data_IF_659351502085
#
_entry.id   IF_659351502085
#
_cell.length_a   1.000
_cell.length_b   1.000
_cell.length_c   1.000
_cell.angle_alpha   90.00
_cell.angle_beta   90.00
_cell.angle_gamma   90.00
#
_symmetry.space_group_name_H-M   'P 1'
#
loop_
_entity.id
_entity.type
_entity.pdbx_description
1 polymer ?
#
# COMPACT_ATOMS: atom_id res chain seq x y z
N UNK A 1 -43.87 46.27 11.42
CA UNK A 1 -44.67 46.33 10.17
C UNK A 1 -44.91 44.80 9.85
N UNK A 2 -45.98 44.17 10.25
CA UNK A 2 -46.79 43.25 9.23
C UNK A 2 -45.81 42.26 7.94
N UNK A 3 -46.42 40.83 8.12
CA UNK A 3 -47.67 40.36 8.23
C UNK A 3 -47.02 38.67 7.71
N UNK A 4 -47.56 37.43 8.75
CA UNK A 4 -48.39 36.48 8.89
C UNK A 4 -49.14 36.46 7.81
N UNK A 5 -48.87 34.32 7.54
CA UNK A 5 -49.60 34.21 6.62
C UNK A 5 -49.33 32.62 7.07
N UNK A 6 -50.76 32.11 7.82
CA UNK A 6 -50.58 30.19 8.20
C UNK A 6 -51.41 29.79 7.30
N UNK A 7 -51.01 28.62 7.26
CA UNK A 7 -51.75 27.64 6.16
C UNK A 7 -52.05 26.44 6.91
N UNK A 8 -53.31 25.91 7.16
CA UNK A 8 -53.82 25.11 7.48
C UNK A 8 -54.28 24.11 6.10
N UNK A 9 -54.01 23.14 6.36
CA UNK A 9 -54.78 21.45 5.58
C UNK A 9 -55.37 20.18 6.01
N UNK A 10 -56.29 20.11 6.02
CA UNK A 10 -56.79 18.70 6.38
C UNK A 10 -56.34 17.77 6.48
N UNK A 11 -56.75 16.99 7.15
CA UNK A 11 -56.89 15.58 7.43
C UNK A 11 -58.40 14.99 6.51
N UNK A 12 -58.46 14.25 5.42
CA UNK A 12 -59.52 13.20 5.24
C UNK A 12 -58.77 12.28 5.58
N UNK A 13 -59.83 11.17 6.35
CA UNK A 13 -60.10 9.91 7.11
C UNK A 13 -61.11 9.12 5.70
N UNK A 14 -60.72 7.99 4.96
CA UNK A 14 -61.71 7.31 4.66
C UNK A 14 -61.83 6.07 5.06
N UNK A 15 -62.73 5.32 5.78
CA UNK A 15 -62.72 4.33 6.80
C UNK A 15 -63.76 3.46 5.12
N UNK A 16 -63.14 2.50 5.01
CA UNK A 16 -64.26 1.25 4.33
C UNK A 16 -64.05 0.00 5.07
N UNK A 17 -65.90 -0.90 5.05
CA UNK A 17 -65.98 -1.56 6.03
C UNK A 17 -65.45 -2.93 5.70
N UNK A 18 -65.47 -3.53 6.54
CA UNK A 18 -65.38 -5.24 6.42
C UNK A 18 -66.30 -6.41 6.38
N UNK A 19 -65.96 -7.42 5.64
CA UNK A 19 -67.03 -8.38 5.77
C UNK A 19 -66.12 -9.45 6.05
N UNK A 20 -66.33 -9.82 7.11
CA UNK A 20 -66.62 -11.53 7.70
C UNK A 20 -66.50 -12.48 6.39
N UNK A 21 -65.97 -13.52 6.79
CA UNK A 21 -66.25 -14.68 5.59
C UNK A 21 -65.42 -16.06 6.43
N UNK A 22 -66.22 -16.66 7.33
CA UNK A 22 -65.85 -18.20 8.16
C UNK A 22 -64.66 -19.11 7.58
N UNK A 23 -63.57 -19.37 7.60
CA UNK A 23 -62.79 -20.23 6.76
C UNK A 23 -62.34 -21.27 7.82
N UNK A 24 -62.10 -22.27 7.89
CA UNK A 24 -61.74 -23.32 8.77
C UNK A 24 -60.07 -23.07 9.22
N UNK A 25 -59.72 -23.63 10.21
CA UNK A 25 -58.32 -23.72 10.17
C UNK A 25 -57.45 -24.18 9.73
N UNK A 26 -56.20 -23.99 9.12
CA UNK A 26 -55.72 -23.96 8.02
C UNK A 26 -54.31 -24.99 9.03
N UNK A 27 -53.95 -26.41 9.20
CA UNK A 27 -52.69 -26.61 9.90
C UNK A 27 -51.16 -25.77 9.55
N UNK A 28 -50.43 -25.54 10.29
CA UNK A 28 -49.62 -25.14 9.92
C UNK A 28 -48.53 -25.80 9.10
N UNK A 29 -48.01 -25.16 8.04
CA UNK A 29 -46.80 -25.90 7.74
C UNK A 29 -45.98 -26.01 8.48
N UNK A 30 -44.69 -26.67 7.77
CA UNK A 30 -43.51 -27.35 8.76
C UNK A 30 -42.81 -25.97 8.05
N UNK A 31 -42.28 -25.63 9.50
CA UNK A 31 -41.36 -24.65 9.39
C UNK A 31 -40.07 -24.87 8.36
N UNK A 32 -39.87 -24.66 7.61
CA UNK A 32 -38.28 -24.70 6.70
C UNK A 32 -37.24 -24.05 7.41
N UNK A 33 -36.65 -24.46 8.34
CA UNK A 33 -35.31 -24.10 9.10
C UNK A 33 -34.50 -24.03 7.85
N UNK A 34 -34.73 -23.03 7.03
CA UNK A 34 -33.76 -22.53 6.05
C UNK A 34 -32.65 -21.62 6.87
N UNK A 35 -31.22 -22.64 6.81
CA UNK A 35 -29.90 -22.19 7.58
C UNK A 35 -29.45 -21.65 6.85
N UNK A 36 -29.90 -20.17 6.90
CA UNK A 36 -28.88 -19.01 6.15
C UNK A 36 -27.20 -19.04 6.22
N UNK A 37 -27.05 -19.96 4.97
CA UNK A 37 -26.05 -19.77 4.86
C UNK A 37 -25.56 -18.20 4.42
N UNK A 38 -24.71 -18.00 5.50
CA UNK A 38 -24.61 -16.47 5.70
C UNK A 38 -23.96 -15.85 4.40
N UNK A 39 -24.57 -14.80 3.44
CA UNK A 39 -23.70 -14.33 2.37
C UNK A 39 -22.48 -13.94 3.07
N UNK A 40 -21.44 -14.33 2.15
CA UNK A 40 -19.80 -14.19 2.12
C UNK A 40 -19.84 -12.75 1.82
N UNK A 41 -19.07 -12.08 2.38
CA UNK A 41 -19.10 -10.43 2.57
C UNK A 41 -18.00 -10.25 1.77
N UNK A 42 -17.92 -9.98 0.44
CA UNK A 42 -17.04 -9.47 -0.79
C UNK A 42 -16.29 -8.09 -0.38
N UNK A 43 -15.02 -8.79 0.00
CA UNK A 43 -13.82 -7.41 0.41
C UNK A 43 -13.83 -6.34 -0.50
N UNK A 44 -13.93 -5.18 -0.77
CA UNK A 44 -13.25 -3.60 -1.10
C UNK A 44 -12.01 -4.02 -1.83
N UNK A 45 -11.83 -4.33 -2.74
CA UNK A 45 -10.52 -4.08 -4.34
C UNK A 45 -9.99 -2.61 -4.20
N UNK A 46 -10.25 -1.51 -3.13
CA UNK A 46 -10.06 -0.53 -3.43
C UNK A 46 -8.74 0.12 -2.35
N UNK A 47 -7.36 0.13 -2.35
CA UNK A 47 -6.51 0.70 -2.29
C UNK A 47 -6.70 1.65 -1.06
N UNK A 48 -6.50 2.10 -0.18
CA UNK A 48 -6.86 2.55 0.97
C UNK A 48 -6.04 2.97 1.96
N UNK A 49 -5.60 4.13 2.57
CA UNK A 49 -4.48 4.29 4.29
C UNK A 49 -4.96 5.30 4.78
N UNK A 50 -5.04 5.31 6.05
CA UNK A 50 -5.46 5.75 7.14
C UNK A 50 -4.48 6.24 8.18
N UNK A 51 -4.77 7.22 8.93
CA UNK A 51 -3.92 8.01 9.79
C UNK A 51 -4.68 7.72 11.42
N UNK A 52 -4.15 7.02 12.41
CA UNK A 52 -5.12 7.02 13.74
C UNK A 52 -3.80 7.41 14.85
N UNK A 53 -3.93 8.61 15.01
CA UNK A 53 -2.45 9.60 15.66
C UNK A 53 -1.52 9.37 15.11
N UNK A 54 -0.70 8.51 16.08
CA UNK A 54 0.61 8.10 15.77
C UNK A 54 0.87 7.10 14.60
N UNK A 55 -0.15 6.04 14.50
CA UNK A 55 -0.31 5.05 13.89
C UNK A 55 -1.09 5.13 12.62
N UNK A 56 -0.26 4.40 11.54
CA UNK A 56 -0.75 4.57 9.73
C UNK A 56 -1.03 3.41 9.94
N UNK A 57 -2.85 2.55 9.31
CA UNK A 57 -2.60 1.53 8.12
C UNK A 57 -2.91 1.95 7.05
N UNK A 58 -2.76 0.67 6.07
CA UNK A 58 -2.97 0.68 4.45
C UNK A 58 -3.64 -0.54 4.00
N UNK A 59 -4.04 -1.05 3.51
CA UNK A 59 -4.77 -2.13 2.63
C UNK A 59 -4.83 -1.82 1.24
N UNK A 60 -4.13 -2.84 0.92
CA UNK A 60 -3.75 -3.01 -0.76
C UNK A 60 -5.19 -3.57 -1.45
N UNK A 61 -5.63 -3.20 -2.80
CA UNK A 61 -6.47 -3.44 -3.66
C UNK A 61 -6.63 -5.05 -3.46
N UNK A 62 -6.05 -6.14 -2.88
CA UNK A 62 -6.10 -7.58 -2.75
C UNK A 62 -6.62 -7.72 -1.18
N UNK A 63 -6.97 -6.55 -0.45
CA UNK A 63 -7.24 -6.48 0.67
C UNK A 63 -5.85 -6.95 1.72
N UNK A 64 -4.95 -6.83 1.53
CA UNK A 64 -3.74 -7.25 2.29
C UNK A 64 -3.58 -6.24 3.19
N UNK A 65 -4.14 -6.10 4.86
CA UNK A 65 -3.78 -4.80 5.41
C UNK A 65 -2.08 -4.82 6.29
N UNK A 66 -1.93 -3.58 6.45
CA UNK A 66 -0.90 -3.05 7.44
C UNK A 66 -1.12 -2.34 7.99
N UNK A 67 -0.86 -1.92 9.72
CA UNK A 67 -0.38 -1.44 10.55
C UNK A 67 0.94 -0.96 11.00
N UNK A 68 1.42 0.65 11.07
CA UNK A 68 2.49 0.95 11.58
C UNK A 68 2.51 1.92 12.86
N UNK A 69 3.44 1.29 13.59
CA UNK A 69 3.32 2.33 14.78
C UNK A 69 5.20 2.58 14.73
N UNK A 70 5.51 3.93 14.90
CA UNK A 70 6.49 4.74 15.03
C UNK A 70 7.26 4.59 16.76
N UNK A 71 8.70 4.64 16.49
CA UNK A 71 9.23 4.78 18.13
C UNK A 71 8.59 6.34 18.55
N UNK A 72 8.86 6.33 20.12
CA UNK A 72 8.03 7.97 20.80
C UNK A 72 9.24 8.91 20.24
N UNK A 73 10.56 8.26 20.84
CA UNK A 73 11.69 8.89 19.73
C UNK A 73 11.63 8.58 18.61
N UNK A 74 11.82 9.50 17.73
CA UNK A 74 11.89 9.33 16.23
C UNK A 74 13.37 8.64 15.82
N UNK A 75 13.08 8.04 14.32
CA UNK A 75 14.48 6.84 14.35
C UNK A 75 15.25 6.32 15.29
N UNK A 76 14.16 5.40 15.96
CA UNK A 76 15.10 4.88 16.94
C UNK A 76 14.01 2.96 16.63
N UNK A 77 13.11 3.06 16.79
CA UNK A 77 12.41 1.43 15.64
C UNK A 77 11.19 1.89 15.61
N UNK A 78 10.68 0.95 15.85
CA UNK A 78 9.12 0.81 14.66
C UNK A 78 8.52 -0.67 14.94
N UNK A 79 7.10 -0.82 14.77
CA UNK A 79 6.65 -1.97 14.84
C UNK A 79 5.59 -1.93 13.57
N UNK A 80 5.61 -3.19 12.76
CA UNK A 80 4.42 -3.15 11.55
C UNK A 80 3.40 -4.69 11.88
N UNK A 81 2.22 -4.56 11.95
CA UNK A 81 1.18 -5.39 11.88
C UNK A 81 0.72 -5.67 10.68
N UNK A 82 0.78 -6.79 9.76
CA UNK A 82 0.12 -7.05 8.42
C UNK A 82 -0.73 -8.25 8.74
N UNK A 83 -2.03 -8.56 8.02
CA UNK A 83 -2.67 -8.99 8.15
C UNK A 83 -3.39 -9.81 6.65
N UNK A 84 -3.24 -10.69 6.23
CA UNK A 84 -4.07 -11.29 5.24
C UNK A 84 -5.59 -11.30 5.26
N UNK A 85 -6.37 -11.17 3.90
CA UNK A 85 -7.54 -10.97 3.43
C UNK A 85 -8.26 -12.50 3.98
N UNK A 86 -7.58 -13.53 4.34
CA UNK A 86 -8.39 -14.92 4.25
C UNK A 86 -8.88 -14.90 5.62
N UNK A 87 -10.52 -15.18 5.77
CA UNK A 87 -11.14 -15.31 7.33
C UNK A 87 -10.34 -15.61 7.80
N UNK A 88 -9.20 -16.77 8.10
CA UNK A 88 -8.73 -17.50 8.61
C UNK A 88 -7.08 -17.25 9.22
N UNK A 89 -6.85 -15.68 8.11
CA UNK A 89 -5.34 -15.78 8.49
C UNK A 89 -5.04 -14.98 9.76
N UNK A 90 -3.84 -15.67 10.65
CA UNK A 90 -3.29 -15.02 11.80
C UNK A 90 -2.59 -13.60 11.20
N UNK A 91 -2.33 -12.55 12.25
CA UNK A 91 -1.66 -11.07 11.90
C UNK A 91 -0.05 -12.01 11.90
N UNK A 92 0.40 -10.92 11.36
CA UNK A 92 2.45 -11.05 11.77
C UNK A 92 2.45 -9.67 12.17
N UNK A 93 3.16 -9.84 13.20
CA UNK A 93 4.00 -8.40 13.63
C UNK A 93 5.17 -8.64 13.64
N UNK A 94 5.95 -8.00 13.43
CA UNK A 94 7.27 -7.30 13.00
C UNK A 94 7.69 -6.49 14.08
N UNK A 95 8.88 -6.34 14.50
CA UNK A 95 9.76 -5.56 15.24
C UNK A 95 10.74 -4.89 14.41
N UNK A 96 11.64 -3.72 14.67
CA UNK A 96 12.81 -3.49 14.25
C UNK A 96 13.43 -2.31 15.46
N UNK A 97 14.95 -2.59 15.69
CA UNK A 97 15.54 -1.14 15.93
C UNK A 97 16.36 -1.13 14.74
N UNK A 98 16.36 0.51 14.58
CA UNK A 98 17.21 1.24 14.12
C UNK A 98 18.03 2.78 14.61
N UNK A 99 18.62 2.57 14.00
CA UNK A 99 20.01 4.03 14.74
C UNK A 99 20.63 4.66 13.40
N UNK A 100 20.37 5.56 13.04
CA UNK A 100 21.16 6.02 11.94
C UNK A 100 22.17 6.59 12.36
N UNK A 101 22.79 6.18 13.25
CA UNK A 101 24.33 6.83 13.55
C UNK A 101 25.36 6.17 13.22
N UNK A 102 26.53 6.50 13.78
CA UNK A 102 27.78 5.64 13.77
C UNK A 102 27.92 4.11 14.46
N UNK A 103 26.98 4.05 15.69
CA UNK A 103 26.85 2.78 16.23
C UNK A 103 26.07 2.24 15.71
N UNK A 104 26.35 1.11 15.03
CA UNK A 104 25.09 0.31 14.17
C UNK A 104 24.99 -1.08 14.92
N UNK A 105 23.32 -0.88 15.43
CA UNK A 105 23.29 -1.68 16.34
C UNK A 105 23.50 -3.79 15.36
N UNK A 106 23.69 -4.03 16.09
CA UNK A 106 24.54 -5.60 16.05
C UNK A 106 22.86 -6.24 15.30
N UNK A 107 23.11 -7.06 14.16
CA UNK A 107 21.72 -7.36 13.91
C UNK A 107 21.06 -8.30 13.99
N UNK A 108 22.05 -9.26 14.84
CA UNK A 108 21.63 -10.63 16.02
C UNK A 108 21.53 -10.34 16.91
N UNK A 109 21.63 -9.45 17.55
CA UNK A 109 20.92 -8.74 18.77
C UNK A 109 19.40 -9.54 18.96
N UNK A 110 19.07 -9.98 20.03
CA UNK A 110 17.71 -10.54 20.08
C UNK A 110 16.50 -9.34 20.70
N UNK A 111 15.80 -9.35 19.80
CA UNK A 111 14.84 -8.17 20.05
C UNK A 111 13.28 -8.85 21.37
N UNK A 112 13.27 -8.06 22.48
CA UNK A 112 12.40 -8.43 23.34
C UNK A 112 11.10 -7.67 23.65
N UNK A 113 9.95 -7.54 23.27
CA UNK A 113 8.77 -6.50 23.28
C UNK A 113 8.45 -6.48 24.49
N UNK A 114 8.21 -5.67 25.32
CA UNK A 114 7.63 -5.48 26.77
C UNK A 114 6.37 -4.30 26.54
N UNK A 115 5.08 -4.84 26.94
CA UNK A 115 3.87 -4.04 26.65
C UNK A 115 3.25 -4.29 28.27
N UNK A 116 3.09 -2.69 29.02
CA UNK A 116 2.57 -2.85 30.59
C UNK A 116 3.69 -4.20 31.30
N UNK A 117 4.63 -4.09 31.66
CA UNK A 117 5.70 -5.01 32.34
C UNK A 117 5.50 -6.15 31.32
N UNK A 118 4.51 -7.12 30.66
CA UNK A 118 5.01 -8.18 29.81
C UNK A 118 6.01 -8.31 28.89
N UNK A 119 6.69 -9.24 29.07
CA UNK A 119 7.54 -9.61 27.84
C UNK A 119 7.04 -10.03 26.79
N UNK A 120 7.60 -10.19 25.61
CA UNK A 120 6.85 -10.81 24.79
C UNK A 120 8.30 -11.19 23.55
N UNK A 121 8.71 -12.41 23.57
CA UNK A 121 10.10 -12.77 22.89
C UNK A 121 9.65 -13.35 21.53
N UNK A 122 10.18 -12.42 20.45
CA UNK A 122 10.48 -12.62 19.23
C UNK A 122 11.34 -13.40 18.83
N UNK A 123 11.08 -14.14 17.43
CA UNK A 123 11.77 -14.98 16.70
C UNK A 123 12.62 -13.83 15.70
N UNK A 124 13.98 -14.01 15.94
CA UNK A 124 14.82 -12.84 15.16
C UNK A 124 14.58 -13.61 13.51
N UNK A 125 14.41 -12.23 12.74
CA UNK A 125 14.88 -12.29 11.32
C UNK A 125 16.16 -12.06 10.76
N UNK A 126 16.94 -13.42 10.36
CA UNK A 126 17.85 -13.62 9.53
C UNK A 126 18.16 -12.70 8.35
N UNK A 127 19.61 -12.04 8.22
CA UNK A 127 20.18 -11.69 7.14
C UNK A 127 19.22 -10.13 6.97
N UNK A 128 19.02 -9.80 7.36
CA UNK A 128 18.92 -8.07 7.85
C UNK A 128 19.71 -7.51 8.22
N UNK A 129 19.80 -5.76 7.82
CA UNK A 129 20.81 -5.16 7.63
C UNK A 129 20.66 -4.35 9.50
N UNK A 130 19.63 -4.83 9.81
CA UNK A 130 19.03 -4.29 11.12
C UNK A 130 18.40 -5.20 12.25
N UNK A 131 18.73 -4.92 13.74
CA UNK A 131 17.85 -6.34 14.47
C UNK A 131 16.25 -6.34 13.81
N UNK A 132 15.63 -6.91 13.25
CA UNK A 132 14.58 -7.41 13.33
C UNK A 132 13.82 -8.67 13.75
N UNK A 133 12.65 -8.36 14.19
CA UNK A 133 11.92 -9.61 15.23
C UNK A 133 10.54 -9.82 14.28
N UNK A 134 10.19 -11.13 14.90
CA UNK A 134 9.02 -11.60 14.19
C UNK A 134 7.96 -12.44 15.48
N UNK A 135 6.60 -11.74 15.46
CA UNK A 135 6.06 -12.74 16.54
C UNK A 135 4.86 -13.30 15.33
N UNK A 136 4.46 -14.80 15.20
CA UNK A 136 3.60 -15.69 14.35
C UNK A 136 3.87 -16.87 15.42
N UNK A 137 2.62 -17.47 14.57
CA UNK A 137 1.95 -18.93 15.14
C UNK A 137 0.95 -18.48 16.46
N UNK A 138 0.99 -19.46 17.67
CA UNK A 138 0.36 -19.35 18.59
C UNK A 138 0.18 -17.92 19.47
N UNK A 139 1.60 -17.22 19.22
CA UNK A 139 2.12 -16.31 20.21
C UNK A 139 1.83 -14.79 19.91
N UNK A 140 1.55 -15.09 18.71
CA UNK A 140 1.00 -13.27 18.18
C UNK A 140 -0.41 -13.13 18.60
N UNK A 141 -1.23 -13.72 18.88
CA UNK A 141 -2.64 -13.39 19.02
C UNK A 141 -2.50 -12.33 20.97
N UNK A 142 -1.55 -13.15 21.95
CA UNK A 142 -1.68 -12.07 22.93
C UNK A 142 -0.41 -10.94 22.84
N UNK A 143 0.53 -11.13 21.79
CA UNK A 143 0.82 -9.54 21.30
C UNK A 143 -0.03 -8.80 20.81
N UNK A 144 -0.89 -9.28 20.11
CA UNK A 144 -1.92 -7.91 19.26
C UNK A 144 -3.15 -7.43 20.11
N UNK A 145 -3.08 -8.21 20.79
CA UNK A 145 -4.32 -7.97 22.24
C UNK A 145 -3.61 -6.74 23.31
N UNK A 146 -2.06 -7.55 23.42
CA UNK A 146 -1.62 -6.08 24.60
C UNK A 146 -1.62 -4.75 23.86
N UNK A 147 -0.94 -5.00 22.62
CA UNK A 147 -0.96 -3.55 21.88
C UNK A 147 -2.17 -3.16 21.33
N UNK A 148 -3.04 -3.49 21.19
CA UNK A 148 -4.29 -3.22 21.32
C UNK A 148 -4.91 -2.28 22.62
N UNK A 149 -4.55 -3.18 23.60
CA UNK A 149 -5.52 -2.30 24.76
C UNK A 149 -4.07 -1.68 25.85
N UNK A 150 -2.76 -1.91 25.73
CA UNK A 150 -1.81 -1.33 26.39
C UNK A 150 -1.77 0.04 26.77
N UNK A 151 -0.81 0.76 27.37
CA UNK A 151 -0.50 2.09 27.70
C UNK A 151 0.57 2.33 27.20
N UNK A 152 1.65 1.51 27.37
CA UNK A 152 3.49 1.72 26.80
C UNK A 152 3.63 0.05 26.25
N UNK A 153 4.79 0.81 25.80
CA UNK A 153 5.24 -0.67 24.67
C UNK A 153 6.70 0.12 24.93
N UNK A 154 7.90 -0.85 24.89
CA UNK A 154 9.51 -1.02 25.02
C UNK A 154 9.73 -1.76 24.27
N UNK A 155 10.51 -1.57 23.00
CA UNK A 155 11.27 -2.46 22.21
C UNK A 155 13.10 -2.28 22.97
N UNK A 156 13.39 -3.88 23.27
CA UNK A 156 14.62 -3.67 24.18
C UNK A 156 15.86 -5.16 22.74
N UNK A 157 16.84 -4.44 23.08
CA UNK A 157 18.05 -5.45 22.01
C UNK A 157 19.48 -4.68 22.58
N UNK A 158 20.22 -5.93 22.75
CA UNK A 158 21.94 -5.46 23.21
C UNK A 158 21.59 -3.91 24.27
N UNK A 159 21.21 -4.34 25.16
CA UNK A 159 21.05 -3.02 26.07
C UNK A 159 20.37 -1.58 25.79
N UNK A 160 20.01 -1.12 24.68
CA UNK A 160 19.18 -0.40 23.85
C UNK A 160 17.46 -0.35 24.10
N UNK A 161 16.85 0.48 24.97
CA UNK A 161 15.43 0.52 24.77
C UNK A 161 14.77 1.79 24.40
N UNK A 162 13.90 1.76 23.19
CA UNK A 162 12.94 2.26 22.72
C UNK A 162 11.98 1.88 23.35
N UNK A 163 10.74 2.86 23.53
CA UNK A 163 9.50 3.10 23.48
C UNK A 163 8.60 3.45 22.26
N UNK A 164 7.82 2.77 21.46
CA UNK A 164 7.01 2.40 20.72
C UNK A 164 5.78 3.05 21.10
N UNK A 165 5.11 4.26 20.10
CA UNK A 165 3.83 4.40 20.65
C UNK A 165 2.94 3.97 20.30
N UNK A 166 1.78 3.70 21.32
CA UNK A 166 0.81 2.94 21.29
C UNK A 166 -0.51 3.64 20.71
N UNK A 167 -0.38 4.81 20.80
CA UNK A 167 -1.28 6.32 20.13
C UNK A 167 -1.87 6.13 19.05
N UNK A 168 -3.24 5.62 19.03
CA UNK A 168 -3.65 4.84 17.92
C UNK A 168 -3.88 3.31 17.14
N UNK A 169 -3.45 2.75 18.37
CA UNK A 169 -2.74 1.62 17.98
C UNK A 169 -4.54 0.58 17.83
N UNK A 170 -5.06 0.85 19.04
CA UNK A 170 -6.51 0.03 18.65
C UNK A 170 -7.59 0.78 17.38
N UNK A 171 -7.50 1.93 17.00
CA UNK A 171 -8.53 2.32 15.92
C UNK A 171 -7.53 1.75 14.86
N UNK A 172 -6.27 1.54 14.70
CA UNK A 172 -5.43 1.29 13.67
C UNK A 172 -5.99 -0.28 13.16
N UNK A 173 -6.42 -1.29 14.33
CA UNK A 173 -6.75 -2.40 14.16
C UNK A 173 -8.23 -2.43 13.96
N UNK A 174 -8.95 -1.67 14.69
CA UNK A 174 -10.06 -1.76 14.18
C UNK A 174 -10.70 -1.34 12.75
N UNK A 175 -9.83 -0.33 12.40
CA UNK A 175 -10.19 -0.33 11.20
C UNK A 175 -9.87 -1.20 10.09
N UNK A 176 -8.73 -1.95 10.34
CA UNK A 176 -8.40 -2.99 9.87
C UNK A 176 -9.63 -4.39 9.20
N UNK A 177 -9.98 -4.48 11.03
CA UNK A 177 -11.11 -5.40 10.92
C UNK A 177 -12.25 -5.56 10.72
N UNK A 178 -12.78 -4.05 10.16
CA UNK A 178 -14.00 -3.11 9.38
C UNK A 178 -13.56 -3.68 8.05
N UNK A 179 -12.20 -3.18 7.19
CA UNK A 179 -12.11 -3.42 6.16
C UNK A 179 -11.93 -4.84 5.93
N UNK A 180 -11.57 -5.68 6.51
CA UNK A 180 -11.48 -7.18 6.00
C UNK A 180 -13.01 -7.75 6.51
N UNK A 181 -13.93 -7.11 7.41
CA UNK A 181 -15.24 -7.96 7.24
C UNK A 181 -15.36 -8.81 9.05
N UNK A 182 -13.81 -8.80 9.37
CA UNK A 182 -13.75 -9.26 10.82
C UNK A 182 -14.44 -8.69 12.00
N UNK A 183 -15.02 -7.99 11.88
CA UNK A 183 -15.45 -7.16 13.16
C UNK A 183 -16.44 -8.30 14.43
N UNK A 184 -16.51 -8.69 15.43
CA UNK A 184 -16.86 -9.34 15.72
C UNK A 184 -16.94 -11.03 15.26
N UNK A 185 -16.01 -11.16 15.39
CA UNK A 185 -15.64 -12.62 14.70
C UNK A 185 -14.38 -12.97 15.70
N UNK A 186 -14.37 -14.36 15.67
CA UNK A 186 -13.33 -15.02 16.80
C UNK A 186 -11.68 -14.38 16.33
N UNK A 187 -11.93 -14.02 15.24
CA UNK A 187 -10.43 -13.58 14.27
C UNK A 187 -10.22 -11.97 14.21
N UNK A 188 -11.27 -11.34 14.57
CA UNK A 188 -10.93 -9.90 15.25
C UNK A 188 -9.50 -9.60 15.73
N UNK A 189 -9.27 -8.80 15.25
CA UNK A 189 -7.68 -7.83 16.20
C UNK A 189 -8.21 -7.54 17.20
N UNK A 190 -9.12 -6.82 17.19
CA UNK A 190 -9.92 -6.16 18.68
C UNK A 190 -10.99 -6.23 19.13
N UNK A 191 -12.70 -6.34 18.48
CA UNK A 191 -13.06 -7.11 18.71
C UNK A 191 -13.95 -7.89 18.13
N UNK A 192 -13.06 -8.47 19.33
CA UNK A 192 -13.70 -10.49 19.59
C UNK A 192 -15.58 -10.68 19.09
N UNK A 193 -15.88 -11.70 18.68
CA UNK A 193 -17.40 -11.74 18.75
C UNK A 193 -17.75 -13.30 18.27
N UNK A 194 -18.42 -13.86 18.67
CA UNK A 194 -18.99 -15.01 18.10
C UNK A 194 -19.60 -15.29 15.94
N UNK A 195 -19.52 -14.09 15.38
CA UNK A 195 -19.84 -14.19 14.09
C UNK A 195 -18.74 -14.83 13.39
N UNK A 196 -19.78 -15.63 12.59
CA UNK A 196 -19.05 -16.73 11.51
C UNK A 196 -18.09 -15.77 10.72
N UNK A 197 -16.57 -16.05 10.28
CA UNK A 197 -16.03 -15.29 9.57
C UNK A 197 -16.32 -15.34 8.12
N UNK A 198 -16.88 -14.77 7.40
CA UNK A 198 -17.27 -15.40 5.88
C UNK A 198 -16.37 -14.21 5.28
N UNK A 199 -15.46 -14.05 4.40
CA UNK A 199 -15.14 -12.63 3.33
C UNK A 199 -14.53 -13.38 2.22
N UNK A 200 -14.76 -12.96 1.11
CA UNK A 200 -13.70 -13.30 -0.17
C UNK A 200 -13.30 -12.14 -0.46
N UNK A 201 -11.76 -12.43 -0.81
CA UNK A 201 -10.57 -11.26 -1.21
C UNK A 201 -11.07 -11.04 -2.59
N UNK A 202 -11.06 -10.07 -2.67
CA UNK A 202 -10.73 -9.65 -4.07
C UNK A 202 -9.31 -9.83 -4.93
N UNK A 203 -9.81 -10.30 -6.15
CA UNK A 203 -9.72 -10.90 -7.26
C UNK A 203 -8.33 -9.96 -7.72
N UNK A 204 -7.22 -10.14 -8.15
CA UNK A 204 -6.40 -9.53 -7.94
C UNK A 204 -5.99 -9.13 -9.39
N UNK A 205 -5.69 -8.01 -9.97
CA UNK A 205 -5.89 -7.97 -11.73
C UNK A 205 -4.51 -8.94 -12.04
N UNK A 206 -4.40 -9.52 -13.37
CA UNK A 206 -3.41 -10.13 -14.17
C UNK A 206 -2.76 -9.15 -15.53
N UNK A 207 -1.54 -8.65 -15.34
CA UNK A 207 -0.75 -7.69 -16.36
C UNK A 207 -0.08 -9.24 -16.45
N UNK A 208 -0.33 -8.93 -18.35
CA UNK A 208 0.58 -9.43 -18.92
C UNK A 208 1.58 -8.70 -20.23
N UNK A 209 3.14 -8.84 -19.80
CA UNK A 209 3.98 -7.95 -20.71
C UNK A 209 4.02 -8.22 -22.48
N UNK A 210 4.46 -7.71 -22.94
CA UNK A 210 4.61 -7.59 -24.82
C UNK A 210 5.45 -8.62 -24.45
N UNK A 211 5.60 -9.35 -25.84
CA UNK A 211 6.99 -10.45 -26.03
C UNK A 211 8.21 -9.76 -25.39
N UNK A 212 9.32 -10.32 -25.04
CA UNK A 212 10.83 -9.76 -24.84
C UNK A 212 11.39 -9.88 -26.55
N UNK A 213 11.79 -8.38 -26.54
CA UNK A 213 12.40 -7.92 -27.96
C UNK A 213 14.25 -7.91 -27.54
N UNK A 214 15.39 -7.79 -28.79
CA UNK A 214 16.56 -8.03 -28.34
C UNK A 214 16.58 -6.41 -28.33
N UNK A 215 17.91 -5.64 -27.35
CA UNK A 215 17.97 -4.28 -26.51
C UNK A 215 19.55 -4.04 -28.00
N UNK A 216 19.74 -4.14 -28.83
CA UNK A 216 20.88 -4.52 -29.75
C UNK A 216 20.47 -2.97 -30.16
N UNK A 217 21.87 -2.07 -30.20
CA UNK A 217 21.14 -0.04 -29.97
C UNK A 217 20.87 0.57 -29.23
N UNK A 218 20.45 -0.64 -27.77
CA UNK A 218 19.78 0.26 -26.70
C UNK A 218 20.85 -0.02 -25.72
N UNK A 219 20.24 0.60 -24.42
CA UNK A 219 20.79 0.20 -23.00
C UNK A 219 22.14 0.68 -22.86
N UNK A 220 22.80 1.61 -23.93
CA UNK A 220 24.07 1.89 -23.35
C UNK A 220 24.26 3.18 -22.62
N UNK A 221 25.21 3.50 -22.35
CA UNK A 221 25.38 4.69 -22.11
C UNK A 221 24.82 6.06 -22.11
N UNK A 222 24.32 6.74 -21.54
CA UNK A 222 23.66 8.11 -21.96
C UNK A 222 23.85 8.11 -23.67
N UNK A 223 23.04 7.77 -24.23
CA UNK A 223 22.51 7.68 -25.77
C UNK A 223 22.15 8.59 -26.31
N UNK A 224 22.61 9.13 -27.62
CA UNK A 224 22.50 10.22 -28.02
C UNK A 224 20.93 10.40 -28.35
N UNK A 225 20.19 11.44 -27.74
CA UNK A 225 18.40 11.34 -28.38
C UNK A 225 18.05 12.05 -29.75
N UNK A 226 17.24 11.01 -30.48
CA UNK A 226 16.56 11.11 -31.27
C UNK A 226 16.24 12.74 -31.60
N UNK A 227 16.66 13.23 -32.76
CA UNK A 227 16.16 14.45 -33.08
C UNK A 227 15.09 15.32 -32.96
N UNK A 228 13.70 14.38 -33.26
CA UNK A 228 12.21 14.70 -32.85
C UNK A 228 12.26 14.62 -31.22
N UNK A 229 12.98 13.92 -30.75
CA UNK A 229 12.38 13.92 -29.27
C UNK A 229 13.29 15.20 -29.00
N UNK A 230 14.35 15.38 -29.09
CA UNK A 230 15.39 16.94 -28.72
C UNK A 230 14.10 18.12 -29.03
N UNK A 231 13.55 18.28 -30.23
CA UNK A 231 12.88 19.12 -30.60
C UNK A 231 11.22 19.72 -29.95
N UNK A 232 11.22 18.58 -28.35
CA UNK A 232 10.18 18.36 -28.24
C UNK A 232 10.35 19.85 -26.91
N UNK A 233 8.97 20.60 -26.75
CA UNK A 233 9.14 21.68 -25.89
C UNK A 233 9.03 21.31 -24.55
N UNK A 234 8.78 19.41 -24.16
CA UNK A 234 8.69 19.45 -22.76
C UNK A 234 10.69 18.81 -22.66
N UNK A 235 11.25 18.31 -23.89
CA UNK A 235 12.10 17.87 -23.47
C UNK A 235 13.33 19.04 -23.39
N UNK A 236 13.01 20.50 -24.34
CA UNK A 236 13.80 21.77 -23.90
C UNK A 236 13.77 22.38 -22.25
N UNK A 237 12.74 22.22 -21.91
CA UNK A 237 11.94 22.30 -20.47
C UNK A 237 12.67 21.57 -19.37
N UNK A 238 13.07 20.26 -19.57
CA UNK A 238 13.97 19.45 -19.38
C UNK A 238 15.59 19.39 -18.88
N UNK A 239 15.50 20.33 -20.41
CA UNK A 239 17.40 20.84 -20.59
C UNK A 239 17.00 22.06 -19.94
N UNK A 240 16.59 22.90 -19.77
CA UNK A 240 16.06 23.88 -19.05
C UNK A 240 16.76 23.38 -17.43
N UNK A 241 15.16 23.12 -16.51
CA UNK A 241 15.59 22.56 -15.67
C UNK A 241 16.64 21.61 -14.80
N UNK A 242 17.39 21.28 -15.82
CA UNK A 242 18.73 20.73 -15.04
C UNK A 242 20.12 21.07 -15.83
N UNK A 243 19.91 22.32 -16.24
CA UNK A 243 20.95 23.36 -16.79
C UNK A 243 22.05 23.56 -15.60
N UNK A 244 21.91 23.17 -14.43
CA UNK A 244 22.64 23.52 -13.41
C UNK A 244 23.55 22.97 -13.07
N UNK A 245 23.09 21.54 -13.84
CA UNK A 245 24.36 20.20 -13.56
C UNK A 245 25.08 19.84 -15.32
N UNK A 246 25.31 19.90 -16.10
CA UNK A 246 25.98 19.24 -17.18
C UNK A 246 26.03 17.55 -16.81
N UNK A 247 26.20 17.03 -16.00
CA UNK A 247 26.30 15.71 -15.77
C UNK A 247 24.89 15.05 -15.78
N UNK A 248 23.73 15.63 -15.00
CA UNK A 248 22.53 14.86 -14.73
C UNK A 248 21.53 15.18 -15.84
N UNK A 249 21.66 16.48 -17.17
CA UNK A 249 21.25 16.70 -18.09
C UNK A 249 21.63 16.06 -19.36
N UNK A 250 22.87 14.78 -18.86
CA UNK A 250 23.03 13.49 -20.21
C UNK A 250 22.74 12.39 -19.50
N UNK A 251 22.52 11.95 -18.83
CA UNK A 251 21.41 10.92 -17.76
C UNK A 251 20.62 10.72 -18.40
N UNK A 252 20.60 10.25 -19.89
CA UNK A 252 19.41 9.82 -20.99
C UNK A 252 19.57 8.46 -21.35
N UNK A 253 18.57 7.43 -20.87
CA UNK A 253 18.24 6.03 -21.49
C UNK A 253 17.43 5.55 -21.89
N UNK A 254 17.77 4.95 -22.46
CA UNK A 254 16.95 4.06 -23.85
C UNK A 254 16.73 2.44 -23.59
N UNK A 255 15.64 1.90 -24.11
CA UNK A 255 15.46 0.75 -24.29
C UNK A 255 14.34 0.41 -25.37
N UNK A 256 14.18 -0.69 -26.24
CA UNK A 256 13.49 -1.18 -27.23
C UNK A 256 12.34 -1.95 -26.52
N UNK A 257 11.16 -1.35 -26.28
CA UNK A 257 9.87 -1.97 -25.41
C UNK A 257 9.15 -3.41 -26.21
N UNK A 258 9.26 -3.02 -27.66
CA UNK A 258 8.58 -4.23 -28.57
C UNK A 258 9.05 -4.04 -30.11
N UNK A 259 8.81 -5.07 -31.04
CA UNK A 259 9.34 -4.76 -31.85
C UNK A 259 9.22 -2.85 -32.62
N UNK A 260 8.22 -2.65 -32.33
CA UNK A 260 7.59 -1.03 -33.20
C UNK A 260 8.03 -0.26 -32.08
N UNK A 261 7.92 0.21 -30.71
CA UNK A 261 8.36 0.64 -29.82
C UNK A 261 9.42 1.04 -28.79
N UNK A 262 9.54 2.04 -28.88
CA UNK A 262 10.97 2.66 -28.00
C UNK A 262 10.71 3.59 -27.26
N UNK A 263 11.43 3.18 -25.67
CA UNK A 263 11.59 4.07 -24.47
C UNK A 263 12.78 5.19 -24.77
N UNK A 264 12.80 6.48 -24.76
CA UNK A 264 13.77 7.07 -24.01
C UNK A 264 13.20 8.00 -22.59
N UNK A 265 14.06 8.07 -22.13
CA UNK A 265 14.01 8.53 -20.72
C UNK A 265 15.16 10.20 -20.05
N UNK A 266 14.43 11.20 -19.88
CA UNK A 266 15.34 11.97 -20.31
C UNK A 266 15.22 13.00 -18.75
N UNK A 267 16.35 13.17 -18.45
CA UNK A 267 16.26 13.77 -16.88
C UNK A 267 15.19 15.13 -16.96
N UNK A 268 14.62 15.38 -15.87
CA UNK A 268 13.79 16.59 -15.64
C UNK A 268 14.36 17.48 -14.65
N UNK A 269 14.54 16.46 -13.59
CA UNK A 269 15.37 17.28 -12.44
C UNK A 269 15.92 16.24 -10.97
N UNK A 270 16.86 16.88 -10.38
CA UNK A 270 17.87 15.97 -9.76
C UNK A 270 17.98 16.70 -8.45
N UNK A 271 17.41 15.50 -7.40
CA UNK A 271 17.88 15.60 -6.00
C UNK A 271 19.19 14.87 -5.25
N UNK A 272 19.33 15.11 -4.02
CA UNK A 272 20.99 14.70 -3.60
C UNK A 272 20.46 13.59 -3.63
N UNK A 273 19.52 12.65 -3.53
CA UNK A 273 19.59 11.03 -4.00
C UNK A 273 18.42 10.49 -4.85
N UNK A 274 17.57 11.57 -5.58
CA UNK A 274 16.36 11.64 -6.38
C UNK A 274 17.00 11.90 -8.08
N UNK A 275 16.68 11.09 -8.65
CA UNK A 275 16.67 11.58 -10.35
C UNK A 275 15.52 11.61 -10.95
N UNK A 276 14.75 12.46 -11.09
CA UNK A 276 13.53 12.16 -12.05
C UNK A 276 13.72 12.10 -13.81
N UNK A 277 12.81 11.58 -14.43
CA UNK A 277 13.25 11.60 -15.54
C UNK A 277 11.55 11.44 -16.08
N UNK A 278 11.81 12.13 -17.11
CA UNK A 278 10.49 12.43 -18.06
C UNK A 278 10.53 10.54 -19.25
N UNK A 279 9.54 9.76 -19.29
CA UNK A 279 9.65 9.15 -20.31
C UNK A 279 8.72 9.69 -21.70
N UNK A 280 9.22 8.88 -22.69
CA UNK A 280 8.60 9.06 -23.84
C UNK A 280 8.71 7.68 -24.69
N UNK A 281 7.57 7.32 -24.79
CA UNK A 281 7.12 6.29 -26.20
C UNK A 281 7.24 6.76 -27.17
N UNK A 282 8.00 5.82 -28.21
CA UNK A 282 8.47 6.39 -29.46
C UNK A 282 7.80 5.28 -31.04
N UNK A 283 7.66 5.48 -32.10
CA UNK A 283 8.42 4.41 -32.79
C UNK A 283 9.70 4.44 -33.52
N UNK A 284 10.10 3.18 -33.98
CA UNK A 284 11.56 3.42 -34.18
C UNK A 284 12.60 4.23 -34.98
N UNK A 285 13.41 4.38 -34.20
CA UNK A 285 14.35 6.14 -34.34
C UNK A 285 13.82 7.10 -33.65
N UNK A 286 13.26 6.76 -32.78
CA UNK A 286 12.47 7.87 -32.00
C UNK A 286 11.18 8.80 -32.58
N UNK A 287 10.61 8.06 -33.82
CA UNK A 287 9.58 8.98 -34.71
C UNK A 287 7.88 8.64 -33.92
N UNK A 288 7.59 9.67 -34.09
CA UNK A 288 6.18 10.13 -33.33
C UNK A 288 6.30 10.03 -31.47
N UNK A 289 6.86 10.68 -31.16
CA UNK A 289 7.14 10.69 -29.49
C UNK A 289 6.17 11.38 -28.90
N UNK A 290 5.65 10.28 -27.85
CA UNK A 290 4.57 10.66 -26.99
C UNK A 290 4.88 10.59 -25.41
N UNK A 291 4.78 11.48 -24.72
CA UNK A 291 4.77 11.06 -23.25
C UNK A 291 4.04 10.00 -22.49
N UNK A 292 4.64 8.97 -21.98
CA UNK A 292 3.84 8.37 -21.30
C UNK A 292 3.90 8.65 -19.87
N UNK A 293 2.58 8.26 -19.61
CA UNK A 293 1.62 8.05 -18.07
C UNK A 293 1.92 6.32 -17.41
N UNK A 294 2.16 7.00 -15.91
CA UNK A 294 2.54 5.83 -15.01
C UNK A 294 1.17 6.03 -14.06
N UNK A 295 0.22 5.18 -14.12
CA UNK A 295 -0.61 4.97 -13.40
C UNK A 295 -0.09 4.56 -11.92
N UNK A 296 -0.77 4.83 -10.92
CA UNK A 296 -0.50 4.98 -9.26
C UNK A 296 -1.99 4.35 -8.59
N UNK A 297 -1.62 3.90 -7.79
CA UNK A 297 -2.44 3.16 -7.15
C UNK A 297 -3.64 4.20 -5.97
N UNK A 298 -3.25 5.33 -6.11
CA UNK A 298 -4.16 5.87 -4.94
C UNK A 298 -4.74 7.51 -6.02
N UNK A 299 -3.79 7.72 -7.17
CA UNK A 299 -3.86 9.28 -7.68
C UNK A 299 -3.95 8.94 -9.14
N UNK A 300 -3.73 10.19 -9.72
CA UNK A 300 -3.57 10.76 -10.97
C UNK A 300 -2.31 10.00 -11.74
N UNK A 301 -2.25 9.57 -13.00
CA UNK A 301 -1.27 9.33 -13.66
C UNK A 301 -0.52 10.31 -13.66
N UNK A 302 1.01 9.48 -13.33
CA UNK A 302 2.65 10.50 -13.41
C UNK A 302 3.10 10.45 -15.10
N UNK A 303 3.30 11.60 -15.37
CA UNK A 303 4.60 11.65 -16.33
C UNK A 303 6.31 11.82 -15.82
N UNK A 304 6.18 11.97 -14.91
CA UNK A 304 7.77 11.60 -14.44
C UNK A 304 7.77 10.27 -13.09
N UNK A 305 9.01 9.90 -12.84
CA UNK A 305 9.14 8.22 -12.72
C UNK A 305 10.72 9.19 -12.25
N UNK A 306 11.02 8.56 -10.69
CA UNK A 306 11.96 9.41 -9.72
C UNK A 306 13.01 8.02 -9.84
N UNK A 307 14.42 7.70 -10.09
CA UNK A 307 15.67 6.64 -10.11
C UNK A 307 14.94 5.49 -10.77
N UNK A 308 14.61 5.90 -12.21
CA UNK A 308 13.70 5.00 -12.92
C UNK A 308 14.82 3.93 -13.22
N UNK A 309 14.51 2.71 -13.68
CA UNK A 309 15.03 1.41 -14.37
C UNK A 309 14.61 0.78 -15.17
N UNK A 310 14.85 0.52 -16.04
CA UNK A 310 13.78 -0.68 -16.91
C UNK A 310 14.67 -2.15 -17.42
N UNK A 311 13.70 -3.04 -16.90
CA UNK A 311 14.45 -4.34 -17.39
C UNK A 311 13.37 -5.20 -18.57
N UNK A 312 14.22 -4.92 -19.37
CA UNK A 312 14.05 -5.96 -20.90
C UNK A 312 13.47 -6.93 -21.13
N UNK A 313 14.13 -7.79 -19.96
CA UNK A 313 13.81 -9.61 -20.30
C UNK A 313 12.21 -9.49 -19.14
N UNK A 314 11.50 -8.53 -18.51
CA UNK A 314 10.20 -8.82 -17.98
C UNK A 314 9.69 -7.74 -18.38
N UNK A 315 10.10 -6.65 -19.28
CA UNK A 315 9.30 -5.01 -19.65
C UNK A 315 8.71 -4.61 -18.75
N UNK A 316 10.09 -4.67 -17.56
CA UNK A 316 9.32 -4.05 -16.40
C UNK A 316 10.09 -2.29 -16.10
N UNK A 317 9.34 -1.48 -15.80
CA UNK A 317 9.99 0.15 -15.76
C UNK A 317 9.84 -0.39 -13.76
N UNK A 318 10.89 0.17 -13.18
CA UNK A 318 10.65 0.19 -11.72
C UNK A 318 11.06 1.57 -11.07
N UNK A 319 10.68 2.08 -10.49
CA UNK A 319 11.06 3.75 -9.68
C UNK A 319 10.93 3.83 -8.41
N UNK A 320 11.80 4.44 -7.74
CA UNK A 320 11.95 4.45 -6.15
C UNK A 320 12.40 5.65 -5.85
N UNK A 321 11.23 6.36 -5.38
CA UNK A 321 10.96 7.85 -5.07
C UNK A 321 11.45 7.42 -3.21
N UNK A 322 12.82 8.25 -3.35
CA UNK A 322 13.12 7.82 -1.37
C UNK A 322 12.79 9.37 -1.20
N UNK A 323 12.00 8.85 0.19
CA UNK A 323 11.77 10.39 0.78
C UNK A 323 13.25 10.97 1.48
N UNK A 324 13.74 10.21 1.75
CA UNK A 324 15.45 10.52 2.38
C UNK A 324 16.43 9.66 2.24
N UNK A 325 17.83 9.92 1.95
CA UNK A 325 19.07 9.55 1.39
C UNK A 325 19.21 8.15 1.65
N UNK A 326 18.67 7.52 2.87
CA UNK A 326 19.19 6.01 3.30
C UNK A 326 17.79 5.12 2.73
N UNK A 327 16.41 5.79 1.96
CA UNK A 327 15.44 4.83 1.38
C UNK A 327 14.42 4.18 2.22
N UNK A 328 14.52 4.31 3.63
CA UNK A 328 13.70 4.14 4.59
C UNK A 328 12.03 4.71 4.60
N UNK A 329 11.88 5.05 3.40
CA UNK A 329 10.75 6.06 3.46
C UNK A 329 10.70 5.94 1.96
N UNK A 330 9.48 6.42 1.22
CA UNK A 330 9.05 7.35 -0.24
C UNK A 330 7.84 6.19 -0.93
N UNK A 331 8.30 6.24 -1.82
CA UNK A 331 7.03 5.26 -2.86
C UNK A 331 7.82 4.49 -3.66
N UNK A 332 8.06 2.89 -3.94
CA UNK A 332 8.30 2.17 -4.55
C UNK A 332 7.58 1.71 -5.46
N UNK A 333 7.63 1.72 -7.15
CA UNK A 333 6.53 1.41 -7.97
C UNK A 333 7.29 0.44 -9.23
N UNK A 334 6.41 -0.05 -9.72
CA UNK A 334 7.03 -1.37 -11.05
C UNK A 334 5.82 -1.34 -12.01
N UNK A 335 5.87 -0.71 -13.12
CA UNK A 335 4.91 -0.99 -13.49
C UNK A 335 5.40 -1.96 -15.70
N UNK A 336 4.51 -2.60 -16.22
CA UNK A 336 4.68 -3.63 -17.12
C UNK A 336 4.37 -3.22 -18.71
N UNK A 337 5.29 -3.00 -19.44
CA UNK A 337 4.84 -2.45 -20.86
C UNK A 337 4.05 -3.59 -21.65
N UNK A 338 3.22 -3.41 -22.31
CA UNK A 338 1.56 -4.07 -22.26
C UNK A 338 1.84 -4.52 -24.03
N UNK A 339 2.80 -3.78 -24.27
CA UNK A 339 2.27 -3.85 -25.77
C UNK A 339 1.61 -2.13 -26.80
N UNK A 340 0.83 -1.23 -25.40
CA UNK A 340 0.61 -0.65 -25.65
C UNK A 340 0.15 0.61 -24.83
N UNK A 341 0.64 0.46 -23.43
CA UNK A 341 0.67 0.97 -22.40
C UNK A 341 1.48 0.54 -21.37
N UNK A 342 2.08 1.50 -20.27
CA UNK A 342 2.99 0.79 -18.93
C UNK A 342 1.36 0.69 -17.79
N UNK A 343 1.28 -0.70 -17.14
CA UNK A 343 0.44 -0.84 -16.51
C UNK A 343 0.66 -1.18 -15.16
N UNK A 344 0.34 -0.30 -14.11
CA UNK A 344 0.60 -0.84 -12.70
C UNK A 344 0.84 -2.19 -12.33
N UNK A 345 2.25 -2.79 -11.84
CA UNK A 345 2.08 -4.06 -11.93
C UNK A 345 2.25 -3.95 -9.95
N UNK A 346 3.14 -3.28 -9.67
CA UNK A 346 2.80 -3.29 -8.03
C UNK A 346 3.55 -1.82 -7.49
N UNK A 347 2.48 -1.40 -6.46
CA UNK A 347 3.33 -0.16 -5.76
C UNK A 347 3.40 -0.57 -4.19
N UNK A 348 4.14 0.08 -3.42
CA UNK A 348 4.55 0.04 -2.10
C UNK A 348 4.77 1.65 -1.55
N UNK A 349 4.57 1.81 -0.55
CA UNK A 349 4.21 3.45 -0.03
C UNK A 349 4.93 3.33 1.35
N UNK A 350 5.75 3.77 2.28
CA UNK A 350 6.00 4.24 3.19
C UNK A 350 5.93 5.97 3.26
N UNK A 351 5.02 6.30 3.93
CA UNK A 351 5.21 8.27 4.43
C UNK A 351 5.98 8.93 5.58
N UNK A 352 6.09 7.71 6.41
CA UNK A 352 6.86 8.12 7.20
C UNK A 352 8.33 7.30 7.30
N UNK A 353 9.44 8.51 7.72
CA UNK A 353 10.65 7.85 7.90
C UNK A 353 10.97 7.53 9.58
N UNK A 354 11.09 5.66 9.28
CA UNK A 354 11.18 5.56 10.65
C UNK A 354 11.68 4.70 10.60
N UNK A 355 13.38 4.40 10.09
CA UNK A 355 13.69 2.81 9.89
C UNK A 355 13.15 1.72 9.00
N UNK A 356 11.87 1.63 8.80
CA UNK A 356 11.02 0.43 7.76
C UNK A 356 12.09 -0.36 6.38
N UNK A 357 12.89 -1.44 6.43
CA UNK A 357 13.34 -1.61 5.22
C UNK A 357 12.60 -1.63 3.83
N UNK A 358 12.66 -1.38 2.41
CA UNK A 358 11.75 -1.14 1.72
C UNK A 358 11.11 -2.25 1.17
N UNK A 359 11.35 -3.40 1.23
CA UNK A 359 10.95 -4.61 0.93
C UNK A 359 9.88 -5.01 2.29
N UNK A 360 9.44 -3.97 3.68
CA UNK A 360 8.75 -4.66 4.79
C UNK A 360 7.58 -3.29 4.48
N UNK A 361 7.47 -2.73 3.40
CA UNK A 361 6.49 -1.22 3.45
C UNK A 361 5.24 -1.96 3.14
N UNK A 362 4.49 -1.13 3.67
CA UNK A 362 2.79 -1.45 3.42
C UNK A 362 2.87 -1.51 1.21
N UNK A 363 1.91 -2.31 1.00
CA UNK A 363 2.00 -2.73 -0.35
C UNK A 363 0.24 -1.95 -0.47
N UNK A 364 0.37 -0.97 -1.61
CA UNK A 364 -1.07 -0.63 -2.03
C UNK A 364 -1.65 -1.04 -3.07
N UNK A 365 -0.76 -1.73 -4.06
CA UNK A 365 -1.37 -2.49 -5.22
C UNK A 365 -0.24 -3.43 -5.63
N UNK A 366 -0.54 -4.79 -6.41
CA UNK A 366 -0.63 -5.40 -6.57
C UNK A 366 -0.82 -6.26 -7.83
N UNK A 367 -0.34 -7.26 -8.10
CA UNK A 367 -1.05 -7.88 -9.48
C UNK A 367 -0.36 -9.61 -9.43
N UNK A 368 -1.02 -10.40 -9.55
CA UNK A 368 -0.88 -11.84 -10.15
C UNK A 368 0.22 -12.32 -11.27
#
# INVERSE_FOLDING_TARGET
MRSGMVLTAALVALAACQRDQDGAPVAPAPEETTTAVGASTVLSGRPEQRTFRDWRAACDNGALCFAFAPSVRPDAGWLRLSLAPDARAAPVVMVGLWSPGAERLDPAADLTLTIDGRAFVAARVDDADQPIARFGGPDVVPVVRALAAGKRAVLSAGGQEVELSLSGAAAAMLWIDERQGRLETPNALVRVGERPAATTPPALPRVTGAPAVGQTGFGGDNPTLPAAIEALPAVKQCRQETSWNEYVGKEVFSARLDDRKELWAVPRFAGAYNLGVQVFVTGPGGRDPAPAAFPTALGTPTDTVVNAEYDPATRTLSAFNKGRGIGDCGIAQRWTWTGAAFVLKDQSEMRECMGVPADLWPTLWRTR
#
